data_IF_597055328014
#
_entry.id   IF_597055328014
#
_cell.length_a   1.000
_cell.length_b   1.000
_cell.length_c   1.000
_cell.angle_alpha   90.00
_cell.angle_beta   90.00
_cell.angle_gamma   90.00
#
_symmetry.space_group_name_H-M   'P 1'
#
loop_
_entity.id
_entity.type
_entity.pdbx_description
1 polymer ?
#
# COMPACT_ATOMS: atom_id res chain seq x y z
N UNK A 1 2.91 -27.67 1.33
CA UNK A 1 2.55 -27.20 2.71
C UNK A 1 1.36 -26.48 2.99
N UNK A 2 0.67 -27.02 4.34
CA UNK A 2 -0.45 -26.06 4.91
C UNK A 2 -0.03 -24.83 4.62
N UNK A 3 -0.95 -23.98 5.45
CA UNK A 3 -0.63 -22.54 5.80
C UNK A 3 -0.69 -22.41 7.22
N UNK A 4 0.67 -21.47 7.48
CA UNK A 4 1.04 -21.50 8.95
C UNK A 4 -0.47 -20.68 9.37
N UNK A 5 -0.83 -21.90 10.86
CA UNK A 5 -1.61 -21.12 11.46
C UNK A 5 -1.28 -19.71 12.02
N UNK A 6 -2.55 -18.91 12.36
CA UNK A 6 -2.76 -17.68 13.15
C UNK A 6 -4.05 -16.80 13.85
N UNK A 7 -4.27 -16.37 14.09
CA UNK A 7 -6.06 -15.78 14.66
C UNK A 7 -5.79 -14.74 13.94
N UNK A 8 -4.90 -14.38 12.85
CA UNK A 8 -5.12 -13.01 12.07
C UNK A 8 -6.27 -13.04 11.86
N UNK A 9 -7.04 -11.70 11.94
CA UNK A 9 -7.89 -10.71 10.68
C UNK A 9 -7.36 -9.40 10.14
N UNK A 10 -7.72 -9.28 9.04
CA UNK A 10 -7.35 -8.35 8.17
C UNK A 10 -8.46 -7.88 7.55
N UNK A 11 -8.52 -6.46 7.92
CA UNK A 11 -9.51 -4.84 8.05
C UNK A 11 -9.18 -4.63 6.56
N UNK A 12 -10.10 -4.35 5.33
CA UNK A 12 -8.94 -3.41 4.34
C UNK A 12 -9.99 -3.49 3.23
N UNK A 13 -9.27 -2.77 2.29
CA UNK A 13 -10.01 -2.91 0.71
C UNK A 13 -8.95 -2.78 -0.37
N UNK A 14 -9.41 -3.07 -1.73
CA UNK A 14 -8.44 -3.09 -2.63
C UNK A 14 -8.03 -1.67 -2.68
N UNK A 15 -6.39 -0.67 -2.25
CA UNK A 15 -6.47 -0.01 -2.21
C UNK A 15 -4.50 0.39 -1.90
N UNK A 16 -3.76 0.95 -2.42
CA UNK A 16 -2.19 0.81 -2.58
C UNK A 16 -2.19 0.49 -0.68
N UNK A 17 -2.84 1.10 -0.03
CA UNK A 17 -2.04 0.81 1.58
C UNK A 17 -3.20 -0.68 2.19
N UNK A 18 -3.70 -0.90 1.46
CA UNK A 18 -4.91 -2.08 1.76
C UNK A 18 -4.16 -3.51 1.49
N UNK A 19 -3.51 -3.30 0.26
CA UNK A 19 -3.30 -4.43 -0.15
C UNK A 19 -2.01 -5.10 0.32
N UNK A 20 -1.40 -4.01 1.18
CA UNK A 20 0.51 -4.80 1.47
C UNK A 20 0.37 -5.47 1.89
N UNK A 21 -0.73 -5.57 3.22
CA UNK A 21 -0.63 -6.51 4.79
C UNK A 21 -1.16 -7.50 4.04
N UNK A 22 -2.11 -7.80 3.26
CA UNK A 22 -2.35 -9.06 1.85
C UNK A 22 -1.50 -9.76 1.12
N UNK A 23 -0.38 -9.26 1.06
CA UNK A 23 0.85 -9.57 0.29
C UNK A 23 1.73 -10.35 0.40
N UNK A 24 2.07 -8.88 2.30
CA UNK A 24 2.73 -10.00 3.42
C UNK A 24 2.46 -11.59 3.81
N UNK A 25 1.36 -11.25 4.18
CA UNK A 25 0.18 -12.74 4.53
C UNK A 25 0.20 -13.88 3.64
N UNK A 26 0.40 -13.64 2.81
CA UNK A 26 0.57 -14.85 1.25
C UNK A 26 1.82 -15.08 0.64
N UNK A 27 2.65 -13.91 0.76
CA UNK A 27 4.73 -14.18 1.38
C UNK A 27 4.72 -15.37 2.61
N UNK A 28 3.99 -15.10 3.20
CA UNK A 28 4.45 -15.68 4.23
C UNK A 28 3.67 -17.03 4.90
N UNK A 29 2.67 -17.29 4.07
CA UNK A 29 1.71 -18.85 3.83
C UNK A 29 1.17 -18.50 4.84
N UNK A 30 0.41 -17.51 5.58
CA UNK A 30 -0.34 -17.44 7.25
C UNK A 30 -2.00 -17.35 6.53
N UNK A 31 -2.48 -18.40 7.76
CA UNK A 31 -3.47 -18.79 7.81
C UNK A 31 -4.54 -16.95 8.24
N UNK A 32 -5.43 -16.66 7.58
CA UNK A 32 -5.63 -15.32 7.83
C UNK A 32 -7.53 -15.22 7.25
N UNK A 33 -7.98 -14.02 8.61
CA UNK A 33 -9.68 -14.10 7.51
C UNK A 33 -9.62 -12.62 7.47
N UNK A 34 -10.59 -12.48 6.64
CA UNK A 34 -10.75 -11.03 5.49
C UNK A 34 -12.08 -10.45 5.93
N UNK A 35 -11.90 -9.09 6.28
CA UNK A 35 -13.39 -7.92 6.43
C UNK A 35 -13.18 -6.89 5.72
N UNK A 36 -13.91 -7.04 4.44
CA UNK A 36 -14.00 -6.24 3.38
C UNK A 36 -14.55 -4.86 3.90
N UNK A 37 -14.20 -3.59 4.02
CA UNK A 37 -14.58 -2.69 4.75
C UNK A 37 -15.28 -1.84 3.66
N UNK A 38 -16.63 -1.42 3.93
CA UNK A 38 -17.36 -0.80 3.36
C UNK A 38 -17.24 0.37 3.00
N UNK A 39 -16.21 1.44 2.04
CA UNK A 39 -15.56 2.85 2.71
C UNK A 39 -16.94 3.58 1.96
N UNK A 40 -17.76 3.05 1.10
CA UNK A 40 -18.86 3.96 0.56
C UNK A 40 -20.14 4.15 1.78
N UNK A 41 -20.07 3.17 2.52
CA UNK A 41 -21.09 2.83 3.66
C UNK A 41 -20.38 3.48 5.31
N UNK A 42 -18.82 4.07 5.24
CA UNK A 42 -18.10 4.91 6.23
C UNK A 42 -18.12 3.67 7.24
N UNK A 43 -17.72 2.43 6.98
CA UNK A 43 -17.96 1.79 8.35
C UNK A 43 -16.65 1.67 9.04
N UNK A 44 -15.53 2.37 8.25
CA UNK A 44 -14.17 2.43 8.30
C UNK A 44 -14.52 3.79 9.71
N UNK A 45 -15.84 4.52 10.22
CA UNK A 45 -15.82 5.55 10.84
C UNK A 45 -17.17 4.87 11.58
N UNK A 46 -17.17 3.97 11.92
CA UNK A 46 -18.18 2.99 12.88
C UNK A 46 -17.77 3.17 14.37
N UNK A 47 -18.53 3.10 15.53
CA UNK A 47 -17.22 3.00 16.92
C UNK A 47 -16.75 1.49 16.92
N UNK A 48 -17.29 0.16 16.82
CA UNK A 48 -16.18 -1.03 16.50
C UNK A 48 -15.40 -1.11 15.54
N UNK A 49 -14.81 -0.21 14.76
CA UNK A 49 -13.82 -0.10 13.55
C UNK A 49 -12.97 1.16 14.50
N UNK A 50 -13.07 2.04 15.36
CA UNK A 50 -12.56 2.83 15.98
C UNK A 50 -12.02 2.28 16.78
N UNK A 51 -12.59 1.15 18.03
CA UNK A 51 -12.21 0.47 18.92
C UNK A 51 -10.31 -0.55 17.76
N UNK A 52 -11.01 -0.68 16.94
CA UNK A 52 -9.62 -1.16 16.19
C UNK A 52 -8.45 -0.35 16.07
N UNK A 53 -8.94 0.94 15.10
CA UNK A 53 -8.19 2.19 14.74
C UNK A 53 -8.77 3.17 14.80
N UNK A 54 -8.30 3.53 15.97
CA UNK A 54 -8.47 5.53 15.91
C UNK A 54 -8.78 6.36 15.23
N UNK A 55 -7.76 6.36 14.47
CA UNK A 55 -7.79 6.97 13.14
C UNK A 55 -8.45 6.50 12.13
N UNK A 56 -9.90 5.91 12.11
CA UNK A 56 -10.93 5.19 11.16
C UNK A 56 -9.76 5.03 9.61
N UNK A 57 -9.30 4.17 9.67
CA UNK A 57 -8.55 4.34 8.30
C UNK A 57 -8.25 2.56 7.76
N UNK A 58 -8.40 2.19 6.76
CA UNK A 58 -7.78 0.95 6.51
C UNK A 58 -5.86 0.97 5.72
N UNK A 59 -5.53 -0.10 6.26
CA UNK A 59 -5.47 -1.66 6.50
C UNK A 59 -5.33 -1.23 8.54
N UNK A 60 -6.25 -2.03 8.97
CA UNK A 60 -5.71 -2.72 10.22
C UNK A 60 -5.59 -4.44 10.58
N UNK A 61 -5.46 -4.95 11.81
CA UNK A 61 -4.92 -6.36 11.55
C UNK A 61 -5.56 -6.32 13.22
N UNK A 62 -6.43 -7.66 13.60
CA UNK A 62 -6.13 -8.12 14.94
C UNK A 62 -5.85 -9.05 15.04
N UNK A 63 -5.13 -9.60 16.25
CA UNK A 63 -4.55 -10.96 16.27
C UNK A 63 -3.94 -11.36 17.87
N UNK A 64 -3.90 -12.82 17.88
CA UNK A 64 -3.39 -12.92 19.36
C UNK A 64 -2.55 -13.25 19.95
N UNK A 65 -2.34 -12.29 20.99
CA UNK A 65 -0.66 -11.94 21.61
C UNK A 65 -0.81 -13.20 22.75
N UNK A 66 1.17 -12.92 22.59
CA UNK A 66 1.00 -14.44 23.56
C UNK A 66 0.53 -14.71 25.17
N UNK A 67 -0.04 -13.76 25.92
CA UNK A 67 -1.30 -13.98 26.64
C UNK A 67 -2.45 -14.23 26.34
N UNK A 68 -2.85 -14.89 24.91
CA UNK A 68 -4.16 -15.03 24.39
C UNK A 68 -4.85 -13.97 23.92
N UNK A 69 -4.89 -12.41 24.57
CA UNK A 69 -5.75 -11.50 24.59
C UNK A 69 -5.58 -10.75 22.88
N UNK A 70 -6.57 -10.08 22.98
CA UNK A 70 -6.56 -9.38 21.37
C UNK A 70 -5.11 -8.15 21.82
N UNK A 71 -4.34 -8.13 20.16
CA UNK A 71 -3.71 -7.12 20.03
C UNK A 71 -4.18 -6.52 18.60
N UNK A 72 -4.72 -5.23 18.73
CA UNK A 72 -5.08 -4.07 17.41
C UNK A 72 -3.51 -3.84 17.25
N UNK A 73 -3.30 -3.94 15.14
CA UNK A 73 -2.47 -2.70 14.49
C UNK A 73 -3.10 -2.33 13.60
N UNK A 74 -2.45 -0.67 14.04
CA UNK A 74 -2.89 0.12 12.69
C UNK A 74 -2.23 0.47 11.70
N UNK A 75 -1.59 1.23 11.07
CA UNK A 75 -0.85 1.95 9.81
C UNK A 75 -0.40 0.74 9.27
N UNK A 76 -0.18 0.75 7.89
CA UNK A 76 -0.14 -0.25 6.93
C UNK A 76 1.87 -1.29 7.53
N UNK A 77 2.52 0.50 7.88
CA UNK A 77 4.13 0.02 8.06
C UNK A 77 4.20 -0.64 9.28
N UNK A 78 3.48 -0.24 10.02
CA UNK A 78 3.39 -0.77 11.60
C UNK A 78 2.95 -2.24 11.17
N UNK A 79 2.32 -2.42 10.28
CA UNK A 79 1.24 -3.78 10.46
C UNK A 79 2.55 -4.64 9.70
N UNK A 80 3.69 -4.07 8.55
CA UNK A 80 3.85 -4.88 7.82
C UNK A 80 5.19 -5.94 8.70
N UNK A 81 5.76 -4.87 9.97
CA UNK A 81 6.32 -4.94 10.99
C UNK A 81 6.57 -5.99 11.89
N UNK A 82 5.52 -5.67 12.39
CA UNK A 82 4.69 -6.43 13.14
C UNK A 82 4.57 -7.98 12.52
N UNK A 83 4.27 -8.53 11.33
CA UNK A 83 4.26 -8.96 10.69
C UNK A 83 5.37 -10.01 10.33
N UNK A 84 6.38 -9.11 10.11
CA UNK A 84 7.87 -10.04 10.18
C UNK A 84 8.18 -10.34 11.06
N UNK A 85 8.24 -9.36 12.16
CA UNK A 85 8.59 -9.64 13.64
C UNK A 85 8.31 -11.17 14.14
N UNK A 86 6.84 -11.16 14.08
CA UNK A 86 6.30 -12.42 14.57
C UNK A 86 6.03 -13.40 13.54
N UNK A 87 6.50 -13.52 12.66
CA UNK A 87 6.19 -14.23 11.56
C UNK A 87 7.35 -15.39 10.60
N UNK A 88 8.14 -13.63 10.69
CA UNK A 88 8.85 -14.14 9.42
C UNK A 88 10.45 -14.78 9.69
N UNK A 89 10.25 -15.56 11.08
CA UNK A 89 11.61 -16.40 11.70
C UNK A 89 12.62 -16.90 10.89
N UNK A 90 12.40 -17.28 9.11
CA UNK A 90 13.39 -17.35 8.70
C UNK A 90 13.77 -16.13 7.42
N UNK A 91 13.72 -14.62 7.86
CA UNK A 91 13.95 -14.04 7.29
C UNK A 91 13.86 -13.95 5.56
N UNK A 92 12.33 -14.48 5.26
CA UNK A 92 12.44 -14.04 3.81
C UNK A 92 11.75 -13.56 2.88
N UNK A 93 11.29 -12.61 3.93
CA UNK A 93 10.70 -10.64 3.14
C UNK A 93 11.22 -9.87 4.16
N UNK A 94 12.05 -10.40 5.09
CA UNK A 94 13.00 -8.96 6.08
C UNK A 94 14.28 -10.08 6.36
N UNK A 95 15.34 -8.88 7.39
CA UNK A 95 16.53 -9.17 8.12
C UNK A 95 16.69 -9.26 9.13
N UNK A 96 17.81 -9.81 9.78
CA UNK A 96 17.45 -9.47 11.51
C UNK A 96 17.81 -8.38 12.18
N UNK A 97 16.72 -8.13 12.82
CA UNK A 97 16.87 -7.04 13.34
C UNK A 97 18.27 -6.59 13.77
N UNK A 98 18.94 -5.32 13.96
CA UNK A 98 20.27 -4.80 14.34
C UNK A 98 21.31 -5.17 13.13
N UNK A 99 21.04 -5.45 11.88
CA UNK A 99 21.72 -5.55 10.57
C UNK A 99 21.67 -4.16 9.76
N UNK A 100 22.73 -3.93 9.15
CA UNK A 100 22.84 -3.17 8.37
C UNK A 100 21.56 -3.43 7.61
N UNK A 101 21.35 -4.01 7.06
CA UNK A 101 20.00 -4.31 5.76
C UNK A 101 18.91 -4.15 6.60
N UNK A 102 18.72 -4.35 7.54
CA UNK A 102 17.25 -4.05 8.58
C UNK A 102 17.18 -2.67 8.44
N UNK A 103 18.28 -1.54 8.67
CA UNK A 103 18.06 -0.32 8.97
C UNK A 103 17.64 0.05 7.55
N UNK A 104 18.24 -0.42 6.73
CA UNK A 104 18.27 0.19 5.48
C UNK A 104 16.79 0.06 4.80
N UNK A 105 16.30 -1.16 4.95
CA UNK A 105 14.99 -1.51 4.43
C UNK A 105 14.05 -0.98 5.59
N UNK A 106 13.88 -0.93 6.67
CA UNK A 106 13.52 0.15 7.80
C UNK A 106 13.48 1.76 6.86
N UNK A 107 14.39 2.32 6.75
CA UNK A 107 14.53 3.77 6.11
C UNK A 107 13.56 3.57 4.74
N UNK A 108 13.47 2.28 3.94
CA UNK A 108 12.96 2.60 2.81
C UNK A 108 11.33 2.74 2.99
N UNK A 109 10.79 1.53 3.97
CA UNK A 109 9.46 1.51 4.47
C UNK A 109 9.10 3.17 4.98
N UNK A 110 9.99 3.71 5.87
CA UNK A 110 9.63 4.94 6.00
C UNK A 110 9.86 6.10 5.23
N UNK A 111 10.32 5.81 4.29
CA UNK A 111 10.52 6.61 3.10
C UNK A 111 9.03 6.30 2.46
N UNK A 112 8.42 5.20 2.47
CA UNK A 112 7.20 4.95 1.32
C UNK A 112 5.95 5.84 2.28
N UNK A 113 6.41 5.14 3.77
CA UNK A 113 4.96 5.80 4.13
C UNK A 113 5.17 7.03 4.87
N UNK A 114 6.28 7.91 4.53
CA UNK A 114 6.39 9.82 5.09
C UNK A 114 6.43 10.58 3.57
N UNK A 115 6.85 9.25 2.72
CA UNK A 115 6.73 10.17 1.14
C UNK A 115 5.91 9.48 -0.07
N UNK A 116 6.17 8.54 -0.51
CA UNK A 116 5.74 7.93 -1.67
C UNK A 116 4.17 7.86 -1.44
N UNK A 117 3.55 7.29 -0.45
CA UNK A 117 2.21 7.35 -0.23
C UNK A 117 1.58 8.42 0.08
N UNK A 118 2.17 9.58 0.50
CA UNK A 118 1.16 10.87 1.13
C UNK A 118 1.54 11.50 -0.10
N UNK A 119 2.93 11.77 -1.15
CA UNK A 119 3.23 13.06 -2.45
C UNK A 119 1.74 11.90 -3.28
N UNK A 120 1.83 10.73 -4.12
CA UNK A 120 1.03 10.28 -4.84
C UNK A 120 -0.43 10.22 -4.02
N UNK A 121 -0.44 10.54 -3.04
CA UNK A 121 -2.04 10.21 -2.38
C UNK A 121 -2.76 11.96 -2.79
N UNK A 122 -2.03 13.01 -2.37
CA UNK A 122 -1.94 14.51 -2.80
C UNK A 122 -2.35 14.35 -4.06
N UNK A 123 -1.31 13.98 -5.00
CA UNK A 123 -1.22 13.90 -6.56
C UNK A 123 -2.40 13.32 -7.14
N UNK A 124 -2.86 12.04 -6.47
CA UNK A 124 -4.64 11.85 -7.03
C UNK A 124 -5.42 12.45 -6.65
N UNK A 125 -4.96 13.14 -5.37
CA UNK A 125 -6.63 13.92 -4.89
C UNK A 125 -6.55 15.27 -6.21
N UNK A 126 -5.12 16.29 -6.14
CA UNK A 126 -5.13 17.13 -7.11
C UNK A 126 -5.70 16.71 -8.62
N UNK A 127 -5.46 15.27 -9.35
CA UNK A 127 -5.90 14.74 -10.40
C UNK A 127 -7.09 14.93 -10.56
N UNK A 128 -7.63 13.87 -9.65
CA UNK A 128 -8.89 13.14 -10.13
C UNK A 128 -10.13 14.25 -8.83
N UNK A 129 -9.94 14.30 -7.78
CA UNK A 129 -10.80 14.31 -6.85
C UNK A 129 -11.11 15.61 -6.31
N UNK A 130 -10.16 16.50 -6.58
CA UNK A 130 -10.33 18.20 -6.38
C UNK A 130 -11.40 18.40 -7.10
N UNK A 131 -12.57 19.43 -6.47
CA UNK A 131 -13.66 20.15 -7.49
C UNK A 131 -13.33 20.64 -8.28
N UNK A 132 -12.22 21.42 -8.20
CA UNK A 132 -11.91 22.37 -8.90
C UNK A 132 -10.12 21.99 -9.68
N UNK A 133 -9.99 22.22 -10.44
CA UNK A 133 -8.62 22.05 -10.83
C UNK A 133 -7.85 22.99 -10.84
N UNK A 134 -6.62 22.52 -9.80
CA UNK A 134 -5.67 23.61 -8.88
C UNK A 134 -4.48 22.92 -10.11
N UNK A 135 -4.30 23.90 -10.71
CA UNK A 135 -2.96 23.43 -11.83
C UNK A 135 -1.45 23.86 -11.01
N UNK A 136 -1.28 24.31 -9.63
CA UNK A 136 -0.22 24.21 -9.05
C UNK A 136 -0.27 23.24 -7.90
N UNK A 137 -1.03 22.73 -7.94
CA UNK A 137 -1.52 21.36 -6.79
C UNK A 137 -0.96 20.29 -8.02
N UNK A 138 -2.11 20.21 -8.70
CA UNK A 138 -1.43 19.30 -9.97
C UNK A 138 0.02 18.82 -10.21
N UNK A 139 0.51 20.08 -10.76
CA UNK A 139 2.09 20.33 -10.93
C UNK A 139 3.00 19.76 -9.80
N UNK A 140 2.34 20.23 -8.70
CA UNK A 140 3.83 20.66 -7.64
C UNK A 140 3.59 18.95 -7.02
N UNK A 141 2.57 18.41 -6.91
CA UNK A 141 2.24 16.86 -5.96
C UNK A 141 2.43 15.54 -7.34
N UNK A 142 2.32 15.73 -8.42
CA UNK A 142 2.91 14.92 -9.61
C UNK A 142 4.73 14.95 -9.75
N UNK A 143 4.94 16.27 -9.93
CA UNK A 143 6.37 16.52 -9.43
C UNK A 143 6.86 16.08 -8.64
N UNK A 144 6.66 15.77 -7.59
CA UNK A 144 7.20 15.11 -5.84
C UNK A 144 7.11 13.62 -6.05
N UNK A 145 5.39 13.22 -7.00
CA UNK A 145 5.49 11.78 -6.70
C UNK A 145 6.79 11.14 -8.05
N UNK A 146 6.85 12.32 -9.29
CA UNK A 146 7.91 11.40 -10.47
C UNK A 146 9.64 12.12 -9.74
N UNK A 147 9.52 12.69 -8.58
CA UNK A 147 10.89 12.42 -8.08
C UNK A 147 11.23 11.40 -7.38
N UNK A 148 9.48 10.90 -6.44
CA UNK A 148 9.96 9.67 -5.66
C UNK A 148 10.65 8.58 -6.28
N UNK A 149 9.84 8.45 -7.48
CA UNK A 149 9.56 7.87 -9.19
C UNK A 149 11.17 7.52 -9.43
N UNK A 150 12.08 8.11 -9.95
CA UNK A 150 13.48 8.70 -10.25
C UNK A 150 13.68 7.70 -9.07
N UNK A 151 14.09 8.63 -7.64
CA UNK A 151 14.55 7.66 -6.26
C UNK A 151 14.49 5.99 -6.67
N UNK A 152 13.66 5.61 -6.74
CA UNK A 152 13.55 4.13 -7.03
C UNK A 152 13.84 3.56 -8.06
N UNK A 153 13.89 4.47 -9.20
CA UNK A 153 14.11 3.67 -10.43
C UNK A 153 16.00 3.75 -10.51
N UNK A 154 16.63 4.58 -9.94
CA UNK A 154 17.63 4.78 -9.72
C UNK A 154 18.43 3.98 -8.60
N UNK A 155 17.99 3.59 -7.39
CA UNK A 155 17.90 2.79 -6.39
C UNK A 155 17.99 1.28 -6.94
N UNK A 156 16.70 0.95 -7.72
CA UNK A 156 16.69 -0.40 -8.54
C UNK A 156 17.44 -0.80 -9.51
N UNK A 157 18.16 0.34 -10.73
CA UNK A 157 19.35 0.13 -11.50
C UNK A 157 20.66 -0.15 -11.03
N UNK A 158 20.91 0.12 -9.70
CA UNK A 158 22.16 -0.10 -9.27
C UNK A 158 22.28 -0.91 -8.62
N UNK A 159 21.08 -1.87 -7.96
CA UNK A 159 21.25 -3.14 -6.91
C UNK A 159 20.50 -4.28 -8.23
N UNK A 160 21.79 -5.07 -8.34
CA UNK A 160 22.26 -5.95 -9.35
C UNK A 160 20.92 -7.21 -9.36
N UNK A 161 20.13 -6.91 -7.95
CA UNK A 161 18.96 -7.92 -7.73
C UNK A 161 17.23 -7.61 -8.12
N UNK A 162 18.10 -5.97 -8.40
CA UNK A 162 16.56 -5.29 -8.86
C UNK A 162 15.93 -5.01 -7.61
N UNK A 163 15.93 -5.12 -6.55
CA UNK A 163 15.31 -4.95 -5.34
C UNK A 163 15.48 -3.50 -4.67
N UNK A 164 14.56 -2.90 -3.70
CA UNK A 164 15.03 -2.02 -3.15
C UNK A 164 16.41 -2.01 -2.07
N UNK A 165 16.47 -2.97 -1.26
CA UNK A 165 17.72 -3.24 -0.34
C UNK A 165 17.94 -5.04 -0.48
N UNK A 166 19.66 -5.06 -0.13
CA UNK A 166 19.91 -6.22 -0.34
C UNK A 166 19.38 -6.87 -1.66
N UNK A 167 19.26 -8.25 -1.35
CA UNK A 167 19.69 -9.28 -2.31
C UNK A 167 18.29 -9.93 -2.62
N UNK A 168 17.24 -9.49 -1.77
CA UNK A 168 15.89 -10.30 -2.11
C UNK A 168 14.51 -9.36 -2.14
N UNK A 169 13.41 -9.26 -1.91
CA UNK A 169 12.49 -8.84 -1.96
C UNK A 169 12.20 -8.32 0.12
N UNK A 170 11.83 -7.08 0.30
CA UNK A 170 11.25 -7.34 1.50
C UNK A 170 10.12 -6.41 1.87
N UNK A 171 9.45 -6.57 2.75
CA UNK A 171 8.65 -5.15 3.18
C UNK A 171 8.44 -3.92 3.02
N UNK A 172 10.31 -3.52 2.50
CA UNK A 172 9.91 -2.30 1.57
C UNK A 172 9.71 -2.50 0.27
N UNK A 173 10.07 -3.07 -0.45
CA UNK A 173 9.22 -3.37 -1.47
C UNK A 173 7.66 -3.90 -1.24
N UNK A 174 7.41 -4.57 -0.77
CA UNK A 174 5.85 -4.50 -0.63
C UNK A 174 4.89 -3.22 -0.56
N UNK A 175 5.39 -2.28 0.68
CA UNK A 175 4.80 -1.12 1.02
C UNK A 175 4.81 -0.20 -0.11
N UNK A 176 5.76 0.10 -0.85
CA UNK A 176 5.96 0.57 -2.61
C UNK A 176 5.08 -0.12 -3.56
N UNK A 177 4.91 -0.85 -3.66
CA UNK A 177 4.16 -1.42 -4.76
C UNK A 177 2.67 -0.94 -5.32
N UNK A 178 1.86 -1.24 -4.40
CA UNK A 178 0.32 -1.10 -4.57
C UNK A 178 0.21 0.61 -5.35
N UNK A 179 1.83 1.86 -4.79
CA UNK A 179 1.57 2.78 -4.89
C UNK A 179 1.85 3.28 -6.09
N UNK A 180 3.09 2.20 -6.99
CA UNK A 180 3.81 2.80 -8.34
C UNK A 180 2.99 2.01 -9.06
N UNK A 181 2.10 0.47 -9.00
CA UNK A 181 1.12 0.34 -10.19
C UNK A 181 0.04 0.99 -10.28
N UNK A 182 0.02 2.20 -9.57
CA UNK A 182 -1.01 3.10 -9.90
C UNK A 182 -0.84 4.00 -10.32
N UNK A 183 0.48 4.09 -11.15
CA UNK A 183 1.19 5.53 -11.76
C UNK A 183 0.23 6.38 -12.41
N UNK A 184 -0.65 5.50 -13.44
CA UNK A 184 -1.72 6.03 -14.56
C UNK A 184 -2.47 6.91 -13.99
N UNK A 185 -3.02 6.72 -12.55
CA UNK A 185 -4.06 7.23 -11.84
C UNK A 185 -3.46 8.35 -10.96
N UNK A 186 -2.52 8.70 -10.56
CA UNK A 186 -1.38 10.10 -10.83
C UNK A 186 -1.18 10.73 -11.58
N UNK A 187 -1.48 10.37 -12.79
CA UNK A 187 -1.23 10.90 -14.01
C UNK A 187 0.17 11.14 -14.27
N UNK A 188 0.55 9.85 -13.72
CA UNK A 188 1.94 9.48 -14.61
C UNK A 188 2.77 8.20 -15.10
N UNK A 189 3.48 8.80 -16.79
CA UNK A 189 3.61 7.02 -16.96
C UNK A 189 4.78 6.60 -16.50
N UNK A 190 4.41 5.29 -16.17
CA UNK A 190 5.74 4.28 -15.76
C UNK A 190 6.63 4.22 -16.82
N UNK A 191 6.40 4.44 -18.02
CA UNK A 191 7.42 4.30 -19.30
C UNK A 191 8.97 5.16 -18.95
N UNK A 192 8.70 6.04 -18.29
CA UNK A 192 9.73 7.11 -17.84
C UNK A 192 10.40 6.33 -16.80
N UNK A 193 10.29 5.49 -16.24
CA UNK A 193 10.91 4.51 -14.99
C UNK A 193 11.23 3.43 -15.65
N UNK A 194 12.47 3.03 -16.61
CA UNK A 194 12.24 1.34 -16.88
C UNK A 194 12.60 0.51 -15.62
N UNK A 195 13.27 0.63 -14.96
CA UNK A 195 13.89 -0.63 -13.99
C UNK A 195 12.90 -0.52 -13.16
N UNK A 196 11.84 1.08 -12.29
CA UNK A 196 10.70 0.93 -11.92
C UNK A 196 9.58 0.01 -12.36
N UNK A 197 9.25 0.21 -13.85
CA UNK A 197 8.61 -0.58 -14.42
C UNK A 197 8.53 -1.99 -14.25
N UNK A 198 9.79 -2.73 -14.77
CA UNK A 198 11.05 -4.01 -14.67
C UNK A 198 9.89 -4.16 -13.20
N UNK A 199 10.66 -3.99 -12.17
CA UNK A 199 10.57 -4.04 -10.42
C UNK A 199 9.31 -4.57 -10.70
N UNK A 200 7.59 -3.65 -10.72
CA UNK A 200 6.40 -3.55 -10.58
C UNK A 200 5.77 -5.07 -11.00
N UNK A 201 6.53 -5.57 -12.52
CA UNK A 201 6.11 -6.63 -13.23
C UNK A 201 6.37 -8.06 -12.57
N UNK A 202 7.67 -8.05 -12.26
CA UNK A 202 8.84 -8.65 -11.70
C UNK A 202 8.37 -9.68 -10.25
N UNK A 203 8.50 -8.63 -9.49
CA UNK A 203 7.46 -8.90 -8.07
C UNK A 203 6.10 -9.90 -8.25
N UNK A 204 5.35 -9.74 -9.16
CA UNK A 204 4.34 -10.43 -9.39
C UNK A 204 4.58 -11.91 -9.68
N UNK A 205 5.75 -11.81 -10.51
CA UNK A 205 6.36 -13.62 -10.51
C UNK A 205 5.93 -14.39 -9.02
N UNK A 206 6.12 -13.82 -7.82
CA UNK A 206 5.99 -14.12 -6.79
C UNK A 206 4.66 -14.88 -6.57
N UNK A 207 4.14 -16.12 -6.56
CA UNK A 207 2.42 -16.65 -5.83
C UNK A 207 2.00 -15.81 -5.13
N UNK A 208 2.61 -15.26 -3.80
CA UNK A 208 1.98 -14.93 -2.52
C UNK A 208 1.76 -13.29 -2.93
N UNK A 209 2.66 -12.53 -3.82
CA UNK A 209 2.72 -11.31 -4.07
C UNK A 209 1.37 -11.26 -5.06
N UNK A 210 0.98 -12.34 -6.31
CA UNK A 210 0.17 -12.00 -6.89
C UNK A 210 -1.27 -12.50 -6.26
N UNK A 211 -1.19 -13.40 -5.13
CA UNK A 211 -2.63 -13.76 -4.83
C UNK A 211 -2.92 -12.50 -3.50
N UNK A 212 -1.93 -11.99 -2.99
CA UNK A 212 -2.22 -10.97 -1.85
C UNK A 212 -2.68 -9.62 -2.56
N UNK A 213 -2.05 -9.63 -3.67
CA UNK A 213 -2.34 -7.94 -3.97
C UNK A 213 -4.03 -8.23 -4.99
N UNK A 214 -4.87 -9.27 -5.11
CA UNK A 214 -5.90 -9.51 -5.13
C UNK A 214 -6.88 -9.84 -4.01
N UNK A 215 -6.78 -9.38 -3.09
CA UNK A 215 -7.39 -9.38 -1.76
C UNK A 215 -7.74 -7.72 -1.28
N UNK A 216 -8.96 -7.76 -1.18
CA UNK A 216 -10.45 -8.41 -0.58
C UNK A 216 -10.68 -8.77 -1.82
N UNK A 217 -10.30 -7.88 -3.06
CA UNK A 217 -11.21 -8.15 -4.32
C UNK A 217 -10.01 -8.05 -4.92
N UNK A 218 -10.00 -8.38 -6.63
CA UNK A 218 -9.09 -8.55 -7.75
C UNK A 218 -8.63 -7.15 -7.64
N UNK A 219 -7.25 -7.02 -8.13
CA UNK A 219 -6.70 -5.77 -8.12
C UNK A 219 -6.96 -5.37 -9.61
N UNK A 220 -7.23 -3.78 -9.75
CA UNK A 220 -7.47 -3.26 -10.93
C UNK A 220 -6.78 -1.87 -11.73
N UNK A 221 -5.51 -1.54 -11.11
CA UNK A 221 -4.35 -0.73 -11.74
C UNK A 221 -3.93 -1.05 -13.00
N UNK A 222 -3.96 -2.15 -13.22
CA UNK A 222 -3.44 -2.42 -15.07
C UNK A 222 -4.45 -2.67 -15.75
N UNK A 223 -5.44 -2.81 -15.17
CA UNK A 223 -6.87 -2.41 -16.21
C UNK A 223 -7.01 -0.82 -16.58
N UNK A 224 -7.04 -0.13 -15.20
CA UNK A 224 -7.11 1.76 -15.15
C UNK A 224 -5.93 2.16 -15.90
N UNK A 225 -4.61 0.93 -16.23
CA UNK A 225 -3.32 1.87 -16.63
C UNK A 225 -3.94 2.06 -18.51
N UNK A 226 -5.04 1.07 -18.98
CA UNK A 226 -5.37 0.93 -20.37
C UNK A 226 -6.21 1.76 -20.60
N UNK A 227 -6.90 3.15 -20.11
CA UNK A 227 -7.80 3.54 -20.05
C UNK A 227 -7.16 5.24 -20.39
N UNK A 228 -8.21 5.77 -21.19
CA UNK A 228 -8.08 7.27 -21.29
C UNK A 228 -8.22 8.17 -20.61
N UNK A 229 -7.52 9.26 -20.35
CA UNK A 229 -7.66 10.25 -19.35
C UNK A 229 -9.26 10.57 -19.04
N UNK A 230 -10.27 10.68 -20.08
CA UNK A 230 -11.02 10.84 -19.92
C UNK A 230 -12.66 9.65 -18.90
N UNK A 231 -11.60 8.52 -19.34
CA UNK A 231 -12.72 7.15 -19.21
C UNK A 231 -12.15 7.05 -17.49
N UNK A 232 -10.77 7.56 -17.14
CA UNK A 232 -10.28 7.26 -15.64
C UNK A 232 -10.82 8.82 -15.08
N UNK A 233 -11.05 10.12 -15.08
CA UNK A 233 -12.08 11.22 -15.17
C UNK A 233 -13.61 10.85 -14.19
N UNK A 234 -14.19 9.86 -15.66
CA UNK A 234 -15.19 9.66 -15.34
C UNK A 234 -15.22 8.67 -14.17
N UNK A 235 -14.75 7.31 -13.91
CA UNK A 235 -14.14 6.35 -12.90
C UNK A 235 -14.52 7.32 -11.84
N UNK A 236 -13.35 8.29 -11.22
CA UNK A 236 -13.19 8.94 -10.49
C UNK A 236 -14.63 9.92 -10.32
N UNK A 237 -15.32 10.91 -10.90
CA UNK A 237 -16.87 11.19 -10.44
C UNK A 237 -17.56 10.63 -9.64
N UNK A 238 -17.43 8.99 -9.52
CA UNK A 238 -17.95 8.76 -8.83
C UNK A 238 -17.49 9.02 -6.89
N UNK A 239 -16.10 8.21 -7.15
CA UNK A 239 -15.47 8.67 -5.99
C UNK A 239 -15.81 9.95 -5.52
N UNK A 240 -15.46 11.08 -6.28
CA UNK A 240 -15.19 12.65 -6.08
C UNK A 240 -16.69 12.69 -4.90
N UNK A 241 -17.84 12.74 -4.94
CA UNK A 241 -18.73 13.19 -4.28
C UNK A 241 -18.14 12.41 -2.32
N UNK A 242 -17.80 11.06 -2.41
CA UNK A 242 -17.94 10.17 -1.08
C UNK A 242 -16.57 10.84 -0.81
N UNK A 243 -15.71 11.36 -1.40
CA UNK A 243 -14.10 12.01 -0.90
C UNK A 243 -14.74 13.78 -0.31
N UNK A 244 -15.33 14.34 -1.06
CA UNK A 244 -16.18 15.70 -0.63
C UNK A 244 -16.76 15.84 0.62
N UNK A 245 -18.06 14.55 0.31
CA UNK A 245 -18.55 14.01 1.97
C UNK A 245 -17.66 13.82 3.21
N UNK A 246 -16.63 13.13 2.86
CA UNK A 246 -15.43 13.01 3.69
C UNK A 246 -15.43 14.12 4.48
N UNK A 247 -14.88 14.78 3.50
CA UNK A 247 -13.68 15.73 3.89
C UNK A 247 -14.80 17.07 5.04
N UNK A 248 -15.69 17.01 4.26
CA UNK A 248 -16.92 17.93 5.19
C UNK A 248 -17.22 17.40 6.30
N UNK A 249 -17.39 16.23 6.55
CA UNK A 249 -17.93 15.43 7.93
C UNK A 249 -16.89 15.67 9.12
N UNK A 250 -15.25 15.97 8.11
CA UNK A 250 -14.03 15.85 9.15
C UNK A 250 -13.92 17.67 9.58
N UNK A 251 -14.25 18.31 9.01
CA UNK A 251 -14.04 19.74 9.13
C UNK A 251 -14.91 20.50 9.85
N UNK A 252 -16.53 20.07 10.49
CA UNK A 252 -17.57 20.05 11.15
C UNK A 252 -16.81 18.98 12.76
N UNK A 253 -15.67 18.70 13.13
CA UNK A 253 -15.41 18.15 13.82
C UNK A 253 -14.55 18.65 15.10
#
# INVERSE_FOLDING_TARGET
MGATKSDITLYTVNTPNGIKASILLEELNLDYKVHAIKMSENEQKEPWFLEINPNGRIPAITDKWTDGKDIRIFESGAILQYLTERYDKDYKVSYPRDTPEYWEMTSWLMWQMGGLGPMQGQSNHFKRYAPEKIQYGIDRYGNETRRLYRTMDETLKKNPHGVLVGDKVTIADISAWGWVASAKWAGIDIEEFPALKKWVYELLKRPGFEAGRNVPTPHTAFDLAKLSEEELDEKAHGNRAWVQAGMKADAKK
#
